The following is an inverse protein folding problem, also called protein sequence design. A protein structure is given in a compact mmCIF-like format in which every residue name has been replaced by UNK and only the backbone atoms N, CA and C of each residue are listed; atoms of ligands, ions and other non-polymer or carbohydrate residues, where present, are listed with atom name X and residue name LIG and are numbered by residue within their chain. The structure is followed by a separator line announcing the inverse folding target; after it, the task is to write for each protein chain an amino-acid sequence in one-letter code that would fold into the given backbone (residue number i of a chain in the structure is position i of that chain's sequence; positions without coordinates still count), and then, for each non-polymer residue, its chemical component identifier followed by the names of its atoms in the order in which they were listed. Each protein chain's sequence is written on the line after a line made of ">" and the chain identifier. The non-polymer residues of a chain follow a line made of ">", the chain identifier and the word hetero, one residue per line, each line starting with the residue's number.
data_IF_202409090822
#
_entry.id   IF_202409090822
#
_cell.length_a   1.000
_cell.length_b   1.000
_cell.length_c   1.000
_cell.angle_alpha   90.00
_cell.angle_beta   90.00
_cell.angle_gamma   90.00
#
_symmetry.space_group_name_H-M   'P 1'
#
loop_
_entity.id
_entity.type
_entity.pdbx_description
1 polymer ?
#
# COMPACT_ATOMS: atom_id res chain seq x y z
N UNK A 1 1.11 3.92 7.72
CA UNK A 1 2.29 4.95 6.71
C UNK A 1 2.08 4.33 5.19
N UNK A 2 0.90 3.77 4.40
CA UNK A 2 0.98 3.18 2.98
C UNK A 2 0.05 3.93 2.19
N UNK A 3 -1.23 3.89 2.42
CA UNK A 3 -2.03 4.49 1.39
C UNK A 3 -1.45 5.47 0.63
N UNK A 4 -1.60 6.73 1.23
CA UNK A 4 -1.06 8.17 0.62
C UNK A 4 0.37 8.15 -0.22
N UNK A 5 1.07 7.50 0.44
CA UNK A 5 2.59 7.13 -0.23
C UNK A 5 2.00 5.96 -1.46
N UNK A 6 1.39 4.89 -1.66
CA UNK A 6 1.23 4.08 -2.36
C UNK A 6 0.82 5.02 -4.20
N UNK A 7 0.19 5.89 -3.66
CA UNK A 7 -1.01 6.50 -4.34
C UNK A 7 0.50 7.78 -4.53
N UNK A 8 0.78 8.05 -4.38
CA UNK A 8 1.43 9.33 -4.74
C UNK A 8 3.03 8.98 -5.59
N UNK A 9 3.53 7.54 -4.96
CA UNK A 9 4.21 6.98 -6.14
C UNK A 9 3.92 6.21 -7.13
N UNK A 10 2.75 5.54 -7.48
CA UNK A 10 2.17 5.28 -8.56
C UNK A 10 1.73 6.69 -9.24
N UNK A 11 1.27 7.86 -8.80
CA UNK A 11 1.00 8.90 -9.59
C UNK A 11 2.11 9.13 -10.31
N UNK A 12 3.34 9.25 -9.54
CA UNK A 12 4.31 10.01 -9.97
C UNK A 12 5.09 8.91 -11.21
N UNK A 13 5.23 7.35 -11.04
CA UNK A 13 6.24 6.72 -11.66
C UNK A 13 5.17 6.26 -13.01
N UNK A 14 3.91 5.94 -13.03
CA UNK A 14 2.92 6.07 -14.07
C UNK A 14 2.85 7.16 -15.22
N UNK A 15 3.73 8.31 -14.46
CA UNK A 15 3.31 9.29 -15.44
C UNK A 15 5.01 9.46 -16.20
N UNK A 16 6.61 8.49 -15.84
CA UNK A 16 7.53 8.85 -15.71
C UNK A 16 8.67 9.70 -15.11
N UNK A 17 8.00 10.16 -14.36
CA UNK A 17 8.49 11.02 -12.74
C UNK A 17 8.94 10.24 -11.85
N UNK A 18 10.26 10.67 -11.33
CA UNK A 18 11.18 10.43 -10.19
C UNK A 18 11.47 11.33 -8.94
N UNK A 19 11.82 11.52 -8.20
CA UNK A 19 12.07 11.70 -7.22
C UNK A 19 13.63 12.25 -7.03
N UNK A 20 14.83 10.96 -7.60
CA UNK A 20 15.75 10.77 -7.95
C UNK A 20 16.17 10.11 -8.70
N UNK A 21 16.92 10.53 -9.56
CA UNK A 21 17.53 9.58 -10.46
C UNK A 21 19.00 8.60 -9.87
N UNK A 22 19.24 7.99 -10.59
CA UNK A 22 20.12 6.63 -10.01
C UNK A 22 21.18 7.41 -10.07
N UNK A 23 21.89 8.44 -9.99
CA UNK A 23 23.09 8.90 -9.75
C UNK A 23 22.90 9.82 -8.09
N UNK A 24 21.40 9.41 -7.59
CA UNK A 24 21.11 9.92 -6.19
C UNK A 24 20.64 11.93 -6.21
N UNK A 25 20.98 12.10 -7.88
CA UNK A 25 20.39 14.13 -8.27
C UNK A 25 19.22 13.98 -7.96
N UNK A 26 18.29 14.86 -7.19
CA UNK A 26 17.27 15.57 -7.20
C UNK A 26 16.24 15.63 -8.81
N UNK A 27 15.36 14.81 -8.72
CA UNK A 27 14.57 15.03 -10.15
C UNK A 27 13.43 15.45 -9.98
N UNK A 28 12.46 15.52 -8.75
CA UNK A 28 11.49 15.68 -9.31
C UNK A 28 10.29 16.61 -9.63
N UNK A 29 11.79 17.87 -9.75
CA UNK A 29 11.13 18.97 -10.98
C UNK A 29 11.48 18.84 -12.18
N UNK A 30 10.41 17.78 -13.37
CA UNK A 30 10.43 16.78 -14.29
C UNK A 30 9.24 17.30 -15.23
N UNK A 31 9.47 17.50 -16.20
CA UNK A 31 7.63 17.33 -17.51
C UNK A 31 7.26 16.59 -16.69
N UNK A 32 7.70 15.25 -16.58
CA UNK A 32 7.07 13.72 -16.23
C UNK A 32 6.29 14.49 -14.49
N UNK A 33 6.58 14.74 -13.76
CA UNK A 33 6.26 15.23 -12.53
C UNK A 33 4.91 16.01 -13.15
N UNK A 34 5.19 17.20 -13.60
CA UNK A 34 4.01 17.84 -13.78
C UNK A 34 3.23 17.55 -14.85
N UNK A 35 2.96 16.51 -15.56
CA UNK A 35 2.01 15.78 -15.85
C UNK A 35 1.30 15.05 -15.09
N UNK A 36 1.99 14.44 -14.42
CA UNK A 36 1.41 13.61 -12.83
C UNK A 36 0.33 14.62 -11.91
N UNK A 37 1.00 15.98 -11.60
CA UNK A 37 0.30 16.65 -10.71
C UNK A 37 -0.89 17.41 -11.84
N UNK A 38 -1.01 17.28 -13.30
CA UNK A 38 -2.31 17.67 -14.29
C UNK A 38 -3.40 16.37 -13.97
N UNK A 39 -3.13 15.34 -13.99
CA UNK A 39 -3.84 14.20 -14.07
C UNK A 39 -4.15 14.21 -12.53
N UNK A 40 -3.38 14.54 -11.70
CA UNK A 40 -3.95 14.26 -10.44
C UNK A 40 -5.07 15.75 -10.15
N UNK A 41 -4.65 16.72 -10.70
CA UNK A 41 -5.86 17.84 -10.42
C UNK A 41 -6.86 17.90 -11.41
N UNK A 42 -6.98 16.95 -12.47
CA UNK A 42 -8.16 16.46 -13.44
C UNK A 42 -9.20 15.44 -12.38
N UNK A 43 -8.25 14.13 -11.67
CA UNK A 43 -9.08 13.20 -10.85
C UNK A 43 -9.13 13.77 -9.88
N UNK A 44 -8.76 14.75 -9.02
CA UNK A 44 -9.21 15.19 -7.93
C UNK A 44 -10.18 16.15 -7.82
N UNK A 45 -11.06 16.72 -9.43
CA UNK A 45 -12.42 16.95 -9.21
C UNK A 45 -13.37 15.53 -9.44
N UNK A 46 -13.45 14.82 -9.17
CA UNK A 46 -14.30 14.01 -9.02
C UNK A 46 -14.21 13.22 -7.46
N UNK A 47 -13.24 13.41 -6.34
CA UNK A 47 -13.71 13.33 -5.27
C UNK A 47 -14.32 13.71 -4.14
N UNK A 48 -15.05 13.29 -3.52
CA UNK A 48 -15.67 13.71 -2.50
C UNK A 48 -14.81 14.75 -1.64
N UNK A 49 -15.82 16.04 -1.02
CA UNK A 49 -15.30 16.84 -0.23
C UNK A 49 -14.62 16.55 0.58
N UNK A 50 -13.11 16.97 1.56
CA UNK A 50 -12.65 16.96 2.72
C UNK A 50 -11.55 15.84 2.52
N UNK A 51 -11.54 15.26 1.35
CA UNK A 51 -10.27 14.46 1.32
C UNK A 51 -9.03 14.77 1.70
N UNK A 52 -8.48 16.07 1.34
CA UNK A 52 -7.21 16.78 1.80
C UNK A 52 -7.10 16.21 3.51
N UNK A 53 -7.96 16.41 3.76
CA UNK A 53 -7.71 16.40 5.71
C UNK A 53 -7.61 14.65 5.94
N UNK A 54 -7.53 13.51 5.14
CA UNK A 54 -8.29 12.15 5.24
C UNK A 54 -6.40 11.59 5.74
N UNK A 55 -6.91 10.92 7.01
CA UNK A 55 -5.43 9.88 7.00
C UNK A 55 -5.76 8.55 6.65
N UNK A 56 -4.90 7.56 6.21
CA UNK A 56 -5.20 5.95 6.37
C UNK A 56 -6.13 5.45 6.42
N UNK A 57 -6.95 6.08 7.34
CA UNK A 57 -7.92 4.99 8.41
C UNK A 57 -9.05 5.93 7.09
N UNK A 58 -9.30 6.63 6.78
CA UNK A 58 -10.33 7.76 6.67
C UNK A 58 -11.17 7.21 5.17
N UNK A 59 -10.28 6.80 4.54
CA UNK A 59 -10.89 5.91 3.20
C UNK A 59 -11.45 4.66 3.55
N UNK A 60 -10.90 3.68 4.21
CA UNK A 60 -11.36 2.28 4.39
C UNK A 60 -12.54 2.85 5.49
N UNK A 61 -13.45 4.40 6.46
CA UNK A 61 -14.80 4.19 6.87
C UNK A 61 -15.40 4.53 5.55
N UNK A 62 -14.94 5.32 4.72
CA UNK A 62 -15.88 6.17 3.69
C UNK A 62 -15.94 5.01 2.51
N UNK A 63 -15.18 4.16 2.12
CA UNK A 63 -15.37 2.76 1.79
C UNK A 63 -16.14 1.41 2.20
N UNK A 64 -16.44 1.64 3.06
CA UNK A 64 -17.21 0.39 4.28
C UNK A 64 -18.78 1.41 4.55
N UNK A 65 -18.62 2.71 4.36
CA UNK A 65 -20.12 3.38 4.24
C UNK A 65 -20.75 3.60 3.02
N UNK A 66 -20.17 2.46 1.90
CA UNK A 66 -20.85 2.73 0.77
C UNK A 66 -20.52 4.12 0.08
N UNK A 67 -19.58 5.05 0.63
CA UNK A 67 -19.46 6.77 0.14
C UNK A 67 -18.34 6.40 -1.15
N UNK A 68 -17.58 5.39 -1.40
CA UNK A 68 -16.65 5.25 -2.37
C UNK A 68 -16.91 4.11 -2.89
N UNK A 69 -16.48 4.41 -4.36
CA UNK A 69 -16.47 2.97 -5.40
C UNK A 69 -15.27 2.35 -5.76
N UNK A 70 -14.28 2.90 -5.39
CA UNK A 70 -12.66 2.25 -5.38
C UNK A 70 -11.46 3.50 -4.71
N UNK A 71 -10.86 2.87 -3.98
CA UNK A 71 -9.54 3.36 -2.68
C UNK A 71 -8.43 2.56 -3.31
N UNK A 72 -7.24 3.35 -3.16
CA UNK A 72 -6.03 3.09 -3.36
C UNK A 72 -5.52 3.04 -1.89
N UNK A 73 -5.83 1.40 -1.19
CA UNK A 73 -5.59 0.77 0.04
C UNK A 73 -5.06 -0.84 0.05
N UNK A 74 -4.18 -0.92 0.69
CA UNK A 74 -4.12 -2.62 0.62
C UNK A 74 -4.95 -3.39 1.39
N UNK A 75 -4.88 -4.57 2.01
CA UNK A 75 -5.77 -5.60 2.73
C UNK A 75 -6.80 -5.52 3.59
N UNK A 76 -6.82 -3.89 4.32
CA UNK A 76 -7.24 -3.15 5.64
C UNK A 76 -8.47 -3.12 5.17
N UNK A 77 -9.48 -2.22 3.83
CA UNK A 77 -10.52 -2.32 4.47
C UNK A 77 -11.60 -3.76 3.82
N UNK A 78 -10.91 -4.95 3.65
CA UNK A 78 -11.31 -6.72 3.19
C UNK A 78 -11.19 -7.07 4.56
N UNK A 79 -10.07 -7.03 5.34
CA UNK A 79 -9.90 -7.58 6.58
C UNK A 79 -11.44 -7.13 8.00
N UNK A 80 -11.45 -5.58 7.71
CA UNK A 80 -12.63 -5.54 8.07
C UNK A 80 -13.92 -5.40 8.38
N UNK A 81 -14.07 -5.26 6.77
CA UNK A 81 -15.47 -6.07 6.33
C UNK A 81 -15.79 -7.51 6.76
N UNK A 82 -14.61 -8.24 6.36
CA UNK A 82 -14.61 -10.04 6.73
C UNK A 82 -14.70 -9.87 8.07
N UNK A 83 -13.95 -9.58 9.16
CA UNK A 83 -14.00 -9.82 10.65
C UNK A 83 -15.35 -9.05 11.32
N UNK A 84 -16.10 -8.44 10.64
CA UNK A 84 -17.55 -7.69 11.37
C UNK A 84 -18.57 -8.13 10.67
N UNK A 85 -18.45 -8.80 9.19
CA UNK A 85 -19.63 -9.56 8.51
C UNK A 85 -20.68 -9.48 9.40
N UNK A 86 -19.91 -10.56 10.57
CA UNK A 86 -21.68 -11.57 11.63
C UNK A 86 -22.14 -10.46 12.15
N UNK A 87 -21.52 -8.89 12.61
CA UNK A 87 -22.00 -7.99 13.32
C UNK A 87 -22.99 -7.49 12.25
N UNK A 88 -23.12 -6.87 11.25
CA UNK A 88 -23.25 -6.24 10.30
C UNK A 88 -23.61 -6.64 9.02
N UNK A 89 -24.97 -6.82 8.32
CA UNK A 89 -25.42 -7.29 7.09
C UNK A 89 -24.84 -6.40 6.01
N UNK A 90 -25.08 -4.95 6.18
CA UNK A 90 -23.90 -4.34 5.06
C UNK A 90 -22.50 -4.78 4.68
N UNK A 91 -21.47 -5.20 6.17
CA UNK A 91 -19.95 -5.47 5.98
C UNK A 91 -20.12 -6.70 5.22
N UNK A 92 -21.27 -8.06 5.70
CA UNK A 92 -21.14 -8.92 4.81
C UNK A 92 -21.62 -9.06 3.37
N UNK A 93 -22.52 -8.18 3.08
CA UNK A 93 -22.38 -7.44 0.96
C UNK A 93 -21.56 -7.09 0.87
N UNK A 94 -20.66 -6.02 1.54
CA UNK A 94 -19.48 -5.56 1.34
C UNK A 94 -18.39 -6.30 1.22
N UNK A 95 -18.31 -7.79 1.97
CA UNK A 95 -17.35 -8.36 2.43
C UNK A 95 -17.40 -9.86 1.07
N UNK A 96 -18.83 -9.97 0.26
CA UNK A 96 -18.58 -10.54 -0.50
C UNK A 96 -18.77 -10.06 -2.03
N UNK A 97 -18.50 -8.60 -1.82
CA UNK A 97 -18.77 -8.14 -3.39
C UNK A 97 -16.83 -7.42 -3.86
N UNK A 98 -16.33 -7.07 -2.82
CA UNK A 98 -14.89 -6.26 -2.52
C UNK A 98 -14.06 -7.07 -3.37
N UNK A 99 -13.64 -6.30 -4.04
CA UNK A 99 -12.46 -6.55 -5.24
C UNK A 99 -10.92 -6.01 -5.08
N UNK A 100 -10.07 -6.50 -5.30
CA UNK A 100 -8.87 -6.05 -5.27
C UNK A 100 -8.03 -5.94 -7.19
N UNK A 101 -7.56 -5.38 -7.50
CA UNK A 101 -6.59 -4.99 -8.65
C UNK A 101 -5.14 -4.19 -8.50
N UNK A 102 -4.53 -4.48 -9.33
CA UNK A 102 -3.02 -3.64 -9.43
C UNK A 102 -3.28 -1.80 -9.65
N UNK A 103 -2.79 -1.25 -9.81
CA UNK A 103 -2.73 0.18 -9.44
C UNK A 103 -3.38 0.37 -10.76
N UNK A 104 -3.75 1.77 -12.09
CA UNK A 104 -3.83 1.23 -13.38
C UNK A 104 -2.60 1.64 -14.08
N UNK A 105 -2.63 0.93 -15.10
CA UNK A 105 -1.54 1.25 -15.72
C UNK A 105 -1.02 2.68 -16.96
N UNK A 106 -0.12 3.44 -16.17
CA UNK A 106 -0.34 4.89 -16.70
C UNK A 106 0.68 4.99 -17.97
N UNK A 107 0.87 5.99 -18.69
CA UNK A 107 1.61 6.32 -19.98
C UNK A 107 2.69 5.53 -19.95
N UNK A 108 3.68 5.61 -18.74
CA UNK A 108 4.80 4.83 -19.24
C UNK A 108 4.44 2.98 -20.06
N UNK A 109 3.44 2.82 -19.96
CA UNK A 109 3.12 1.20 -20.13
C UNK A 109 3.77 -0.06 -19.92
N UNK A 110 3.75 0.07 -18.20
CA UNK A 110 4.04 -0.52 -17.64
C UNK A 110 3.23 -0.50 -16.05
N UNK A 111 3.03 -1.46 -15.45
CA UNK A 111 2.66 -1.48 -14.11
C UNK A 111 4.00 -1.08 -13.35
N UNK A 112 2.80 0.01 -12.49
CA UNK A 112 4.02 0.69 -11.71
C UNK A 112 3.51 0.77 -10.12
N UNK A 113 4.20 -0.07 -8.73
CA UNK A 113 3.36 0.22 -7.12
C UNK A 113 4.70 0.42 -6.27
N UNK A 114 4.69 0.98 -5.40
CA UNK A 114 5.54 1.03 -4.70
C UNK A 114 5.17 -0.43 -3.50
N UNK A 115 6.33 -1.03 -3.79
CA UNK A 115 5.98 -2.31 -2.44
C UNK A 115 6.47 -1.71 -1.17
N UNK A 116 5.85 -1.86 -0.30
CA UNK A 116 6.11 -1.81 1.07
C UNK A 116 6.69 -3.19 1.41
N UNK A 117 8.13 -2.95 1.74
CA UNK A 117 8.53 -4.45 2.24
C UNK A 117 8.89 -3.85 3.97
N UNK A 118 8.86 -5.19 4.74
CA UNK A 118 9.23 -4.75 5.51
C UNK A 118 10.66 -5.67 6.06
N UNK A 119 12.08 -4.60 6.12
CA UNK A 119 13.19 -5.75 6.07
C UNK A 119 13.64 -6.04 7.59
N UNK A 120 13.65 -7.14 8.16
CA UNK A 120 14.40 -7.55 9.13
C UNK A 120 16.30 -7.30 9.45
N UNK A 121 16.58 -6.62 10.29
CA UNK A 121 17.99 -6.16 10.42
C UNK A 121 18.28 -6.70 11.01
N UNK A 122 20.04 -7.21 11.42
CA UNK A 122 20.98 -7.31 12.69
C UNK A 122 21.99 -6.27 12.76
N UNK A 123 21.88 -5.08 13.34
CA UNK A 123 22.81 -4.18 14.31
C UNK A 123 23.87 -4.70 14.30
N UNK A 124 24.99 -4.33 13.44
CA UNK A 124 26.68 -4.77 14.07
C UNK A 124 26.75 -4.78 14.87
N UNK A 125 26.54 -3.52 16.14
CA UNK A 125 26.88 -3.87 17.24
C UNK A 125 26.63 -4.97 18.06
N UNK A 126 25.38 -6.01 17.88
CA UNK A 126 25.01 -6.73 18.88
C UNK A 126 26.21 -7.05 19.38
N UNK A 127 25.91 -7.74 20.80
CA UNK A 127 27.13 -8.41 21.36
C UNK A 127 26.85 -10.03 20.65
N UNK A 128 25.64 -10.41 20.20
CA UNK A 128 25.47 -11.73 20.21
C UNK A 128 24.98 -11.74 18.47
N UNK A 129 25.84 -11.63 17.74
CA UNK A 129 25.59 -11.95 16.45
C UNK A 129 25.09 -13.30 15.71
N UNK A 130 25.70 -14.17 16.00
CA UNK A 130 24.90 -15.31 15.56
C UNK A 130 23.87 -16.10 16.55
N UNK A 131 23.52 -15.83 17.51
CA UNK A 131 21.94 -15.69 18.13
C UNK A 131 20.99 -14.90 17.58
N UNK A 132 21.21 -13.72 17.14
CA UNK A 132 20.62 -12.77 16.02
C UNK A 132 20.25 -13.90 14.46
N UNK A 133 21.02 -14.08 13.92
CA UNK A 133 21.24 -14.89 13.12
C UNK A 133 20.25 -16.24 12.99
N UNK A 134 20.43 -16.66 13.72
CA UNK A 134 20.03 -18.06 14.07
C UNK A 134 18.68 -18.16 14.71
N UNK A 135 18.19 -17.05 14.87
CA UNK A 135 16.94 -16.10 15.18
C UNK A 135 15.98 -16.48 13.99
N UNK A 136 16.44 -14.94 13.20
CA UNK A 136 16.27 -14.64 12.03
C UNK A 136 16.06 -16.34 11.29
N UNK A 137 16.89 -17.15 11.04
CA UNK A 137 17.09 -18.35 10.07
C UNK A 137 15.92 -19.33 10.65
N UNK A 138 15.14 -19.01 12.19
CA UNK A 138 14.31 -19.72 12.43
C UNK A 138 13.21 -19.32 12.54
N UNK A 139 12.84 -17.90 12.36
CA UNK A 139 12.10 -17.37 11.44
C UNK A 139 11.29 -17.47 10.26
N UNK A 140 12.43 -17.59 9.52
CA UNK A 140 12.19 -17.45 8.36
C UNK A 140 11.75 -19.46 7.96
N UNK A 141 12.05 -20.56 8.71
CA UNK A 141 11.82 -21.41 7.79
C UNK A 141 9.93 -21.81 7.95
N UNK A 142 10.19 -22.73 7.30
CA UNK A 142 8.58 -22.99 6.81
C UNK A 142 7.14 -22.67 7.75
N UNK A 143 7.62 -22.95 8.84
CA UNK A 143 6.38 -23.41 9.83
C UNK A 143 5.98 -22.25 10.20
N UNK A 144 7.38 -21.32 10.50
CA UNK A 144 7.50 -19.89 11.35
C UNK A 144 6.69 -19.01 10.23
N UNK A 145 7.55 -18.73 8.93
CA UNK A 145 6.89 -18.02 7.84
C UNK A 145 5.23 -18.32 8.00
N UNK A 146 5.42 -19.81 7.61
CA UNK A 146 4.09 -19.82 7.06
C UNK A 146 2.60 -19.22 8.00
N UNK A 147 3.22 -19.62 9.27
CA UNK A 147 2.19 -19.12 10.04
C UNK A 147 2.20 -17.21 10.68
N UNK A 148 3.65 -17.09 10.34
CA UNK A 148 3.40 -15.48 10.58
C UNK A 148 2.63 -15.21 8.92
N UNK A 149 3.41 -14.96 7.98
CA UNK A 149 2.06 -14.83 6.76
C UNK A 149 0.80 -14.86 6.58
N UNK A 150 0.49 -15.95 7.18
CA UNK A 150 -1.04 -16.40 7.62
C UNK A 150 -1.85 -15.83 8.57
N UNK A 151 -0.93 -15.79 9.97
CA UNK A 151 -1.18 -14.52 10.74
C UNK A 151 -1.55 -12.88 10.57
N UNK A 152 -0.87 -12.92 9.81
CA UNK A 152 -0.78 -11.43 9.54
C UNK A 152 -1.73 -10.93 8.83
N UNK A 153 -2.78 -11.23 8.67
CA UNK A 153 -3.69 -11.56 7.67
C UNK A 153 -3.45 -10.72 5.69
N UNK A 154 -2.59 -11.24 5.82
CA UNK A 154 -2.08 -10.17 4.27
C UNK A 154 -1.27 -8.64 4.81
N UNK A 155 -0.82 -8.71 5.67
CA UNK A 155 -0.04 -7.58 6.11
C UNK A 155 1.50 -7.46 5.86
N UNK A 156 1.81 -8.54 6.43
CA UNK A 156 3.14 -9.23 6.32
C UNK A 156 3.23 -10.17 4.94
N UNK A 157 4.30 -9.72 3.75
CA UNK A 157 4.38 -10.74 3.12
C UNK A 157 6.11 -10.99 2.78
N UNK A 158 6.33 -12.21 2.38
CA UNK A 158 8.60 -11.89 1.71
C UNK A 158 7.76 -11.72 0.63
N UNK A 159 8.59 -10.55 0.33
CA UNK A 159 9.19 -10.65 -1.46
C UNK A 159 10.53 -11.55 -1.81
#
# INVERSE_FOLDING_TARGET
>A
VGDGNNYAHWLLWSHGGQMVDESGKVTINSPETLKAIEYAQELYKTFIPGTESWLDVNNNRAFLAGELGVIANGISAYNTAKINKDKDPKLAEIAKDIRTTNLPIGPVGKSVELFQVTTAVIFNYTPYPNAAKAYLQFMFEEPQMKDWITSSAGYCCQT
#
